data_IF_714841667481
#
_entry.id   IF_714841667481
#
_cell.length_a   1.000
_cell.length_b   1.000
_cell.length_c   1.000
_cell.angle_alpha   90.00
_cell.angle_beta   90.00
_cell.angle_gamma   90.00
#
_symmetry.space_group_name_H-M   'P 1'
#
loop_
_entity.id
_entity.type
_entity.pdbx_description
1 polymer ?
#
# COMPACT_ATOMS: atom_id res chain seq x y z
N UNK A 1 -3.13 14.74 -7.48
CA UNK A 1 -3.36 14.40 -6.57
C UNK A 1 -4.45 13.30 -6.72
N UNK A 2 -4.41 12.38 -6.78
CA UNK A 2 -5.76 11.48 -7.50
C UNK A 2 -6.38 11.35 -6.05
N UNK A 3 -7.92 12.17 -6.08
CA UNK A 3 -8.88 11.54 -5.18
C UNK A 3 -9.38 10.38 -4.34
N UNK A 4 -8.83 9.90 -3.80
CA UNK A 4 -9.16 8.53 -3.31
C UNK A 4 -10.56 8.59 -3.12
N UNK A 5 -11.11 9.20 -3.10
CA UNK A 5 -12.84 9.51 -2.45
C UNK A 5 -13.46 9.68 -3.97
N UNK A 6 -14.52 9.45 -4.69
CA UNK A 6 -14.98 8.48 -4.00
C UNK A 6 -14.32 6.63 -4.36
N UNK A 7 -15.24 6.05 -3.68
CA UNK A 7 -14.70 4.34 -3.49
C UNK A 7 -15.07 4.17 -4.43
N UNK A 8 -14.24 3.64 -5.53
CA UNK A 8 -14.10 3.40 -7.34
C UNK A 8 -14.98 2.04 -7.44
N UNK A 9 -15.19 1.13 -6.83
CA UNK A 9 -15.73 0.28 -6.81
C UNK A 9 -17.57 0.27 -6.35
N UNK A 10 -17.94 1.25 -5.66
CA UNK A 10 -19.37 1.42 -5.39
C UNK A 10 -19.79 2.74 -5.00
N UNK A 11 -18.84 3.66 -5.59
CA UNK A 11 -19.02 5.58 -5.24
C UNK A 11 -19.12 5.79 -3.84
N UNK A 12 -19.65 5.41 -2.82
CA UNK A 12 -19.26 5.85 -1.15
C UNK A 12 -17.98 6.69 -1.32
N UNK A 13 -18.53 7.87 -0.41
CA UNK A 13 -17.09 8.66 0.11
C UNK A 13 -16.79 8.18 1.63
N UNK A 14 -17.29 7.03 2.42
CA UNK A 14 -17.04 6.42 3.49
C UNK A 14 -15.88 5.60 3.40
N UNK A 15 -15.02 6.26 3.51
CA UNK A 15 -13.82 5.55 3.33
C UNK A 15 -12.91 5.89 4.47
N UNK A 16 -11.83 4.82 4.98
CA UNK A 16 -11.38 4.83 6.14
C UNK A 16 -9.86 4.81 5.78
N UNK A 17 -8.51 5.05 6.15
CA UNK A 17 -7.19 4.67 6.19
C UNK A 17 -6.83 4.22 7.59
N UNK A 18 -6.09 3.16 7.15
CA UNK A 18 -5.29 2.75 8.54
C UNK A 18 -4.12 3.66 8.91
N UNK A 19 -3.25 3.33 10.01
CA UNK A 19 -1.92 4.00 10.44
C UNK A 19 -0.83 3.11 9.74
N UNK A 20 0.32 3.94 9.29
CA UNK A 20 0.98 2.48 8.71
C UNK A 20 1.05 1.17 9.25
N UNK A 21 0.86 0.39 8.33
CA UNK A 21 1.49 -1.28 8.50
C UNK A 21 2.17 -2.00 7.87
N UNK A 22 2.84 -2.97 8.61
CA UNK A 22 3.88 -3.52 8.17
C UNK A 22 3.85 -4.41 6.44
N UNK A 23 4.91 -4.34 5.17
CA UNK A 23 4.44 -5.00 4.03
C UNK A 23 4.58 -6.11 4.26
N UNK A 24 5.68 -6.78 5.54
CA UNK A 24 6.16 -8.13 5.14
C UNK A 24 5.97 -8.35 7.14
N UNK A 25 6.17 -9.77 7.54
CA UNK A 25 6.19 -10.15 8.80
C UNK A 25 6.10 -11.67 9.14
N UNK A 26 5.76 -12.18 10.01
CA UNK A 26 6.12 -13.75 10.79
C UNK A 26 5.08 -14.43 9.63
N UNK A 27 4.16 -14.03 9.47
CA UNK A 27 3.32 -15.03 8.29
C UNK A 27 3.27 -14.57 7.46
N UNK A 28 3.24 -12.82 6.92
CA UNK A 28 2.75 -12.37 5.87
C UNK A 28 3.55 -12.58 4.85
N UNK A 29 3.00 -12.89 3.50
CA UNK A 29 4.17 -12.54 2.50
C UNK A 29 5.11 -11.25 2.56
N UNK A 30 6.11 -10.66 1.89
CA UNK A 30 6.88 -9.91 1.63
C UNK A 30 5.68 -9.29 0.17
N UNK A 31 4.91 -8.13 0.33
CA UNK A 31 4.73 -7.53 -0.35
C UNK A 31 5.12 -6.09 -0.86
N UNK A 32 6.62 -5.98 -0.28
CA UNK A 32 6.96 -4.99 -0.62
C UNK A 32 8.52 -4.69 -0.85
N UNK A 33 8.77 -5.69 -1.64
CA UNK A 33 9.99 -6.26 -1.60
C UNK A 33 11.26 -5.56 -2.09
N UNK A 34 12.22 -5.28 -1.07
CA UNK A 34 13.61 -4.84 -1.25
C UNK A 34 13.61 -2.79 -1.69
N UNK A 35 12.04 -2.74 -1.01
CA UNK A 35 12.12 -1.25 -0.50
C UNK A 35 12.01 -1.14 0.72
N UNK A 36 11.75 -1.89 1.66
CA UNK A 36 12.18 -1.17 2.86
C UNK A 36 13.55 -0.70 3.34
N UNK A 37 13.96 -1.11 4.28
CA UNK A 37 15.21 -0.62 5.28
C UNK A 37 15.72 -2.14 4.99
N UNK A 38 17.05 -2.81 5.77
CA UNK A 38 18.55 -3.86 5.66
C UNK A 38 17.70 -4.72 6.37
N UNK A 39 16.85 -4.30 7.33
CA UNK A 39 16.29 -5.80 8.47
C UNK A 39 14.86 -5.16 8.87
N UNK A 40 14.14 -4.06 7.93
CA UNK A 40 13.00 -3.76 8.47
C UNK A 40 12.07 -3.71 7.26
N UNK A 41 10.86 -4.92 7.07
CA UNK A 41 10.04 -4.50 5.98
C UNK A 41 9.34 -3.42 5.46
N UNK A 42 9.32 -2.95 4.73
CA UNK A 42 8.54 -1.40 4.54
C UNK A 42 7.11 -1.15 5.27
N UNK A 43 6.34 -0.76 5.03
CA UNK A 43 5.41 0.00 5.16
C UNK A 43 4.68 0.10 3.97
N UNK A 44 3.16 0.21 4.18
CA UNK A 44 1.67 0.71 3.14
C UNK A 44 1.13 0.92 4.41
N UNK A 45 -0.24 1.97 4.08
CA UNK A 45 -1.54 2.19 4.60
C UNK A 45 -2.30 1.69 3.14
N UNK A 46 -3.56 1.14 3.93
CA UNK A 46 -4.43 0.23 4.04
C UNK A 46 -5.74 1.42 3.75
N UNK A 47 -6.68 1.83 2.12
CA UNK A 47 -7.62 2.20 2.66
C UNK A 47 -9.00 1.34 2.16
N UNK A 48 -9.82 1.37 3.53
CA UNK A 48 -10.79 0.47 3.27
C UNK A 48 -12.23 1.33 2.77
N UNK A 49 -13.35 0.83 1.95
CA UNK A 49 -14.66 1.23 2.24
C UNK A 49 -15.60 0.54 2.87
N UNK A 50 -16.20 1.51 3.98
CA UNK A 50 -17.04 0.96 4.84
C UNK A 50 -18.40 0.48 4.08
N UNK A 51 -18.88 1.16 3.15
CA UNK A 51 -19.84 0.03 2.53
C UNK A 51 -20.00 -0.91 1.66
N UNK A 52 -18.91 -1.06 0.86
CA UNK A 52 -18.62 -2.63 -0.33
C UNK A 52 -17.32 -2.77 0.39
N UNK A 53 -16.68 -2.85 1.02
CA UNK A 53 -15.47 -3.38 1.71
C UNK A 53 -14.57 -3.25 0.89
N UNK A 54 -14.03 -2.66 -0.40
CA UNK A 54 -12.65 -2.75 -1.14
C UNK A 54 -11.94 -2.28 0.00
N UNK A 55 -10.83 -2.84 -0.38
CA UNK A 55 -9.44 -2.55 0.89
C UNK A 55 -8.44 -2.29 -0.50
N UNK A 56 -7.83 -1.41 -0.41
CA UNK A 56 -6.65 -0.89 -1.69
C UNK A 56 -5.51 -0.68 -0.49
N UNK A 57 -4.40 -1.38 -1.32
CA UNK A 57 -2.94 -1.08 0.13
C UNK A 57 -1.87 0.03 -1.08
N UNK A 58 -1.53 0.64 -0.25
CA UNK A 58 -0.86 1.77 -1.08
C UNK A 58 0.18 2.11 0.03
N UNK A 59 1.54 1.92 -0.97
CA UNK A 59 2.56 1.83 -0.23
C UNK A 59 3.07 3.36 -0.22
N UNK A 60 4.23 3.44 0.75
CA UNK A 60 4.67 4.89 1.31
C UNK A 60 5.11 5.71 0.30
N UNK A 61 5.07 6.94 0.25
CA UNK A 61 6.05 7.72 -1.05
C UNK A 61 7.51 7.08 -0.86
N UNK A 62 7.76 6.61 -0.12
CA UNK A 62 9.34 6.55 0.32
C UNK A 62 9.56 5.40 -0.49
N UNK A 63 9.05 4.41 -0.04
CA UNK A 63 8.91 3.31 -0.82
C UNK A 63 9.03 3.17 -2.08
N UNK A 64 8.07 4.16 -2.92
CA UNK A 64 8.01 4.41 -4.51
C UNK A 64 8.83 4.68 -4.57
N UNK A 65 9.33 5.93 -4.14
CA UNK A 65 10.75 6.64 -4.66
C UNK A 65 12.05 5.61 -5.09
N UNK A 66 11.81 4.17 -4.60
CA UNK A 66 13.04 3.36 -4.38
C UNK A 66 12.75 2.21 -5.60
N UNK A 67 11.24 2.31 -6.13
CA UNK A 67 10.82 1.48 -7.33
C UNK A 67 11.95 1.33 -8.60
N UNK A 68 12.22 2.44 -9.02
CA UNK A 68 13.27 2.91 -10.14
C UNK A 68 14.42 2.20 -9.82
N UNK A 69 15.25 1.69 -8.64
CA UNK A 69 16.15 1.20 -8.81
C UNK A 69 16.36 0.39 -8.17
N UNK A 70 15.24 -0.65 -7.94
CA UNK A 70 15.13 -1.64 -7.19
C UNK A 70 15.33 -2.55 -8.45
N UNK A 71 15.89 -3.73 -8.17
CA UNK A 71 16.09 -4.86 -9.08
C UNK A 71 14.46 -5.83 -8.94
N UNK A 72 14.43 -5.91 -7.74
CA UNK A 72 13.35 -7.11 -7.42
C UNK A 72 12.14 -6.65 -7.92
N UNK A 73 12.09 -5.63 -8.89
CA UNK A 73 11.03 -4.89 -9.63
C UNK A 73 10.90 -4.50 -11.53
N UNK A 74 9.88 -5.38 -11.82
CA UNK A 74 10.48 -4.88 -13.16
C UNK A 74 8.89 -4.04 -13.75
N UNK A 75 9.61 -2.95 -14.58
CA UNK A 75 8.27 -2.33 -15.08
C UNK A 75 7.61 -2.77 -16.17
N UNK A 76 6.72 -2.69 -16.34
CA UNK A 76 4.98 -3.35 -16.95
C UNK A 76 5.12 -2.10 -18.30
#
# INVERSE_FOLDING_TARGET
MNSLSPCPNCGSRELYRSKEVSAGGGHAPDYLPGLGSFWLAEKFYIVACKDCGLTRFFARPEAMAKLPESKKWTRL
#
